data_IF_375460074399
#
_entry.id   IF_375460074399
#
_cell.length_a   1.000
_cell.length_b   1.000
_cell.length_c   1.000
_cell.angle_alpha   90.00
_cell.angle_beta   90.00
_cell.angle_gamma   90.00
#
_symmetry.space_group_name_H-M   'P 1'
#
loop_
_entity.id
_entity.type
_entity.pdbx_description
1 polymer ?
#
# COMPACT_ATOMS: atom_id res chain seq x y z
N UNK A 1 -4.97 52.58 39.34
CA UNK A 1 -4.96 52.39 41.01
C UNK A 1 -4.93 51.11 41.47
N UNK A 2 -3.67 49.70 41.17
CA UNK A 2 -3.06 49.75 42.14
C UNK A 2 -3.36 50.07 43.45
N UNK A 3 -3.13 48.90 44.19
CA UNK A 3 -2.12 48.83 45.77
C UNK A 3 -2.82 47.41 46.09
N UNK A 4 -1.64 46.25 45.65
CA UNK A 4 -0.80 45.81 46.76
C UNK A 4 -1.06 45.44 48.31
N UNK A 5 -0.81 44.81 49.07
CA UNK A 5 -0.06 43.56 49.50
C UNK A 5 -0.38 42.28 49.79
N UNK A 6 -0.06 40.73 49.77
CA UNK A 6 1.35 39.68 49.93
C UNK A 6 1.58 39.94 51.33
N UNK A 7 1.70 38.77 51.81
CA UNK A 7 3.02 37.73 52.59
C UNK A 7 2.10 37.32 53.58
N UNK A 8 2.25 35.70 54.13
CA UNK A 8 3.38 34.97 54.26
C UNK A 8 2.53 33.54 53.31
N UNK A 9 3.46 32.69 52.77
CA UNK A 9 4.20 31.82 52.80
C UNK A 9 4.94 31.55 54.02
N UNK A 10 4.68 30.02 54.29
CA UNK A 10 5.69 29.12 54.23
C UNK A 10 5.23 27.83 54.86
N UNK A 11 5.28 26.21 53.86
CA UNK A 11 6.02 25.16 54.56
C UNK A 11 5.65 24.28 53.33
N UNK A 12 6.62 23.99 52.55
CA UNK A 12 7.02 23.03 51.85
C UNK A 12 7.69 22.14 52.74
N UNK A 13 8.04 21.10 52.96
CA UNK A 13 8.73 19.50 52.73
C UNK A 13 8.41 17.87 52.77
N UNK A 14 8.89 17.36 51.72
CA UNK A 14 8.38 16.61 50.63
C UNK A 14 7.72 14.85 51.23
N UNK A 15 7.39 14.15 50.13
CA UNK A 15 7.42 12.81 49.60
C UNK A 15 7.77 11.69 50.71
N UNK A 16 7.34 10.36 50.27
CA UNK A 16 7.62 9.39 51.10
C UNK A 16 7.23 9.01 51.56
N UNK A 17 5.96 8.18 52.05
CA UNK A 17 4.61 7.33 52.78
C UNK A 17 3.02 6.99 52.18
N UNK A 18 2.98 6.64 51.56
CA UNK A 18 1.24 6.15 51.28
C UNK A 18 1.61 5.53 50.58
N UNK A 19 2.22 3.74 50.69
CA UNK A 19 1.96 2.79 49.93
C UNK A 19 1.39 1.62 51.40
N UNK A 20 0.80 0.78 51.68
CA UNK A 20 0.31 -0.03 52.63
C UNK A 20 -0.41 0.23 53.66
N UNK A 21 -1.92 0.02 53.36
CA UNK A 21 -2.10 -1.51 54.11
C UNK A 21 -3.82 -1.13 53.90
N UNK A 22 -4.47 -2.18 52.61
CA UNK A 22 -5.59 -2.93 53.39
C UNK A 22 -7.10 -2.52 53.49
N UNK A 23 -8.09 -3.43 52.98
CA UNK A 23 -8.80 -4.36 52.71
C UNK A 23 -9.93 -3.86 52.25
N UNK A 24 -10.33 -4.57 51.04
CA UNK A 24 -12.06 -5.00 50.38
C UNK A 24 -12.97 -6.34 50.75
N UNK A 25 -13.83 -6.63 52.07
CA UNK A 25 -14.57 -7.22 51.82
C UNK A 25 -16.20 -7.08 51.66
N UNK A 26 -16.29 -5.86 51.62
CA UNK A 26 -17.86 -5.33 50.91
C UNK A 26 -18.50 -5.93 49.97
N UNK A 27 -18.03 -6.00 48.67
CA UNK A 27 -18.24 -6.41 47.54
C UNK A 27 -18.84 -8.25 47.36
N UNK A 28 -18.09 -8.85 48.23
CA UNK A 28 -18.25 -10.40 47.83
C UNK A 28 -19.45 -11.19 48.71
N UNK A 29 -20.05 -10.06 49.29
CA UNK A 29 -21.36 -10.58 50.02
C UNK A 29 -22.60 -10.29 49.49
N UNK A 30 -22.57 -9.51 48.75
CA UNK A 30 -23.92 -9.38 47.97
C UNK A 30 -24.09 -10.04 46.77
N UNK A 31 -22.84 -10.65 46.42
CA UNK A 31 -23.08 -11.48 45.21
C UNK A 31 -23.28 -12.94 45.27
N UNK A 32 -23.01 -13.23 46.59
CA UNK A 32 -23.51 -14.89 47.45
C UNK A 32 -24.85 -14.62 47.63
N UNK A 33 -25.27 -13.62 47.91
CA UNK A 33 -26.53 -13.59 48.77
C UNK A 33 -27.60 -13.55 47.37
N UNK A 34 -27.47 -12.70 46.55
CA UNK A 34 -27.86 -12.71 45.11
C UNK A 34 -27.86 -14.16 44.42
N UNK A 35 -26.69 -14.99 44.75
CA UNK A 35 -26.50 -16.36 43.67
C UNK A 35 -27.35 -17.50 44.98
N UNK A 36 -27.68 -17.56 45.88
CA UNK A 36 -28.51 -18.03 46.66
C UNK A 36 -29.70 -17.94 46.84
N UNK A 37 -30.67 -16.64 46.26
CA UNK A 37 -31.78 -16.76 46.13
C UNK A 37 -32.12 -17.42 44.42
N UNK A 38 -31.33 -17.45 43.59
CA UNK A 38 -31.04 -17.86 42.33
C UNK A 38 -31.33 -19.38 42.52
N UNK A 39 -30.98 -19.97 43.47
CA UNK A 39 -30.96 -20.79 43.67
C UNK A 39 -31.98 -22.00 44.10
N UNK A 40 -33.14 -20.90 45.21
CA UNK A 40 -33.68 -21.37 45.40
C UNK A 40 -35.23 -21.64 45.06
N UNK A 41 -35.15 -20.85 43.53
CA UNK A 41 -36.24 -20.36 42.81
C UNK A 41 -36.22 -21.39 41.36
N UNK A 42 -35.13 -22.23 41.39
CA UNK A 42 -35.04 -22.56 39.60
C UNK A 42 -35.32 -24.22 39.96
N UNK A 43 -35.84 -24.86 38.79
CA UNK A 43 -36.54 -26.48 39.30
C UNK A 43 -35.34 -27.11 38.86
N UNK A 44 -34.99 -28.33 38.77
CA UNK A 44 -33.57 -29.17 38.41
C UNK A 44 -33.23 -29.11 37.14
N UNK A 45 -34.53 -29.32 36.34
CA UNK A 45 -34.04 -29.39 34.78
C UNK A 45 -33.48 -28.22 34.04
N UNK A 46 -33.62 -26.51 35.03
CA UNK A 46 -33.02 -25.53 33.81
C UNK A 46 -31.58 -25.39 34.67
N UNK A 47 -31.06 -25.96 35.84
CA UNK A 47 -29.96 -26.23 36.46
C UNK A 47 -28.95 -26.65 35.20
N UNK A 48 -28.90 -27.90 34.91
CA UNK A 48 -28.30 -28.35 33.67
C UNK A 48 -28.07 -27.81 32.60
N UNK A 49 -28.58 -27.07 32.42
CA UNK A 49 -28.57 -26.19 30.64
C UNK A 49 -27.49 -24.97 31.65
N UNK A 50 -28.24 -24.44 32.62
CA UNK A 50 -26.83 -23.28 33.20
C UNK A 50 -25.18 -23.70 33.60
N UNK A 51 -25.51 -24.95 34.23
CA UNK A 51 -24.17 -24.93 34.49
C UNK A 51 -23.02 -25.55 33.04
N UNK A 52 -23.77 -25.86 32.32
CA UNK A 52 -23.06 -25.92 30.68
C UNK A 52 -22.93 -25.04 29.81
N UNK A 53 -23.72 -23.63 30.55
CA UNK A 53 -23.29 -22.34 29.95
C UNK A 53 -22.12 -21.69 31.09
N UNK A 54 -22.15 -22.29 32.40
CA UNK A 54 -20.96 -21.38 32.99
C UNK A 54 -19.76 -22.22 32.63
N UNK A 55 -19.32 -23.18 32.09
CA UNK A 55 -18.35 -23.81 31.41
C UNK A 55 -17.97 -22.92 30.59
N UNK A 56 -18.39 -22.20 29.47
CA UNK A 56 -18.07 -21.60 28.54
C UNK A 56 -18.31 -20.11 28.37
N UNK A 57 -18.27 -19.71 30.13
CA UNK A 57 -18.07 -18.28 30.28
C UNK A 57 -17.02 -17.81 31.64
N UNK A 58 -16.14 -19.35 32.33
CA UNK A 58 -15.04 -19.23 32.66
C UNK A 58 -13.73 -19.08 32.15
N UNK A 59 -13.94 -19.16 30.32
CA UNK A 59 -12.54 -18.88 29.95
C UNK A 59 -12.10 -17.79 29.48
N UNK A 60 -13.15 -16.75 29.66
CA UNK A 60 -13.08 -15.17 28.46
C UNK A 60 -12.41 -14.28 29.59
N UNK A 61 -10.95 -13.62 29.97
CA UNK A 61 -10.35 -12.26 30.72
C UNK A 61 -11.21 -11.17 29.78
N UNK A 62 -11.76 -10.37 30.22
CA UNK A 62 -11.97 -8.75 29.96
C UNK A 62 -10.87 -8.18 29.49
N UNK A 63 -10.81 -7.50 28.05
CA UNK A 63 -9.66 -7.10 27.54
C UNK A 63 -10.65 -5.64 27.35
N UNK A 64 -10.43 -4.16 27.64
CA UNK A 64 -10.61 -3.18 27.16
C UNK A 64 -10.76 -3.15 25.88
N UNK A 65 -11.48 -2.41 25.24
CA UNK A 65 -12.23 -2.37 23.70
C UNK A 65 -10.19 -0.93 23.62
N UNK A 66 -9.39 -1.76 22.38
CA UNK A 66 -8.73 -0.77 21.68
C UNK A 66 -9.18 -1.27 20.36
N UNK A 67 -9.49 -0.78 19.25
CA UNK A 67 -10.15 -1.01 18.13
C UNK A 67 -8.60 -1.01 17.43
N UNK A 68 -7.69 -1.81 17.45
CA UNK A 68 -6.56 -1.91 17.03
C UNK A 68 -6.72 -2.90 15.15
N UNK A 69 -6.82 -2.74 14.21
CA UNK A 69 -6.70 -2.77 13.25
C UNK A 69 -5.55 -4.13 13.12
N UNK A 70 -5.97 -5.44 13.88
CA UNK A 70 -4.60 -6.18 13.19
C UNK A 70 -5.91 -7.85 12.99
N UNK A 71 -5.48 -8.26 11.57
CA UNK A 71 -6.32 -9.18 11.03
C UNK A 71 -6.52 -9.61 9.53
N UNK A 72 -5.88 -8.68 9.10
CA UNK A 72 -5.97 -9.03 7.62
C UNK A 72 -5.06 -9.66 6.76
N UNK A 73 -3.42 -9.17 7.38
CA UNK A 73 -2.10 -9.39 7.14
C UNK A 73 -1.96 -11.25 7.04
N UNK A 74 -2.85 -11.73 8.46
CA UNK A 74 -2.21 -13.09 8.11
C UNK A 74 -2.90 -14.04 7.66
N UNK A 75 -4.18 -14.08 7.43
CA UNK A 75 -4.92 -14.84 6.75
C UNK A 75 -4.14 -14.74 4.93
N UNK A 76 -3.97 -13.72 4.90
CA UNK A 76 -2.89 -14.07 3.14
C UNK A 76 -1.76 -14.65 3.62
N UNK A 77 -0.68 -14.73 4.56
CA UNK A 77 0.32 -15.31 4.72
C UNK A 77 -0.26 -16.81 4.85
N UNK A 78 -1.12 -17.17 5.35
CA UNK A 78 -1.73 -18.81 5.52
C UNK A 78 -2.14 -19.29 4.11
N UNK A 79 -2.34 -18.86 3.34
CA UNK A 79 -3.11 -18.80 2.22
C UNK A 79 -1.97 -19.01 1.29
N UNK A 80 -0.93 -18.40 1.38
CA UNK A 80 -0.03 -18.65 0.94
C UNK A 80 1.31 -20.43 1.07
N UNK A 81 0.62 -20.72 2.02
CA UNK A 81 1.14 -22.35 2.62
C UNK A 81 0.44 -23.34 1.77
N UNK A 82 -0.54 -22.96 1.89
CA UNK A 82 -1.42 -24.28 1.50
C UNK A 82 -1.51 -24.71 0.01
N UNK A 83 -0.85 -23.91 -1.09
CA UNK A 83 -1.36 -24.02 -2.74
C UNK A 83 -0.40 -23.59 -3.35
N UNK A 84 1.16 -24.70 -2.60
CA UNK A 84 2.27 -24.42 -3.82
C UNK A 84 2.77 -25.56 -3.70
N UNK A 85 2.16 -26.80 -4.43
CA UNK A 85 2.64 -27.81 -4.84
C UNK A 85 2.90 -28.22 -6.12
N UNK A 86 3.07 -26.94 -6.63
CA UNK A 86 3.70 -27.38 -8.35
C UNK A 86 5.36 -26.70 -8.22
N UNK A 87 6.14 -27.66 -8.93
CA UNK A 87 7.44 -27.16 -8.83
C UNK A 87 7.41 -25.34 -9.96
N UNK A 88 7.97 -24.98 -9.13
CA UNK A 88 8.46 -23.31 -9.40
C UNK A 88 9.44 -23.48 -10.08
N UNK A 89 9.32 -23.19 -11.54
CA UNK A 89 10.40 -23.56 -12.56
C UNK A 89 11.22 -21.96 -12.18
N UNK A 90 12.41 -22.32 -12.10
CA UNK A 90 13.18 -21.02 -11.72
C UNK A 90 13.57 -20.55 -12.98
N UNK A 91 13.25 -19.30 -13.32
CA UNK A 91 13.49 -18.54 -14.23
C UNK A 91 14.50 -17.64 -14.09
N UNK A 92 15.40 -17.41 -14.94
CA UNK A 92 16.57 -16.60 -14.88
C UNK A 92 16.22 -15.19 -15.62
N UNK A 93 16.27 -14.30 -15.00
CA UNK A 93 16.50 -12.89 -14.99
C UNK A 93 17.50 -12.27 -14.90
N UNK A 94 18.23 -11.66 -15.90
CA UNK A 94 19.88 -11.13 -15.75
C UNK A 94 19.72 -9.87 -15.42
N UNK A 95 19.48 -10.21 -13.97
CA UNK A 95 20.37 -9.37 -12.69
C UNK A 95 21.50 -9.56 -12.84
N UNK A 96 22.54 -8.52 -13.10
CA UNK A 96 23.67 -8.45 -12.67
C UNK A 96 23.85 -7.74 -11.30
N UNK A 97 25.49 -7.10 -10.51
CA UNK A 97 25.44 -6.52 -9.26
C UNK A 97 26.15 -5.32 -9.85
N UNK A 98 26.98 -5.43 -10.91
CA UNK A 98 27.69 -4.65 -11.72
C UNK A 98 26.65 -3.33 -12.33
N UNK A 99 25.72 -3.95 -13.31
CA UNK A 99 24.72 -3.12 -13.48
C UNK A 99 23.59 -2.17 -13.06
N UNK A 100 23.80 -2.63 -11.70
CA UNK A 100 22.58 -1.88 -10.47
C UNK A 100 23.89 -0.76 -9.97
N UNK A 101 24.97 -1.25 -10.25
CA UNK A 101 25.95 0.00 -9.02
C UNK A 101 26.10 1.04 -10.28
N UNK A 102 26.00 0.46 -11.72
CA UNK A 102 26.63 1.21 -12.85
C UNK A 102 25.21 2.22 -12.90
N UNK A 103 24.07 1.97 -12.81
CA UNK A 103 22.84 2.49 -12.88
C UNK A 103 22.44 3.53 -11.24
N UNK A 104 23.73 3.70 -10.29
CA UNK A 104 23.65 4.24 -9.26
C UNK A 104 22.17 3.68 -8.41
N UNK A 105 21.28 2.23 -8.27
CA UNK A 105 20.48 1.68 -7.48
C UNK A 105 20.71 1.77 -5.75
N UNK A 106 21.91 1.47 -5.38
CA UNK A 106 22.34 1.31 -4.29
C UNK A 106 22.47 2.49 -3.48
N UNK A 107 22.20 3.81 -4.07
CA UNK A 107 21.99 4.74 -3.31
C UNK A 107 20.76 5.19 -2.69
N UNK A 108 20.47 5.32 -1.34
CA UNK A 108 19.12 6.24 -0.76
C UNK A 108 19.26 7.73 -0.55
N UNK A 109 18.47 8.09 0.34
CA UNK A 109 18.66 9.16 0.62
C UNK A 109 19.10 9.56 2.09
N UNK A 110 19.56 10.71 2.57
CA UNK A 110 20.25 11.55 3.62
C UNK A 110 19.79 10.76 4.64
N UNK A 111 20.90 10.57 5.80
CA UNK A 111 20.26 9.70 6.40
C UNK A 111 19.56 11.02 7.74
N UNK A 112 19.00 11.80 7.49
CA UNK A 112 17.80 12.84 8.53
C UNK A 112 15.89 12.33 8.20
N UNK A 113 16.03 11.44 6.67
CA UNK A 113 15.16 11.48 6.10
C UNK A 113 14.74 10.03 5.64
N UNK A 114 15.72 9.20 6.24
CA UNK A 114 15.06 7.84 6.54
C UNK A 114 13.98 7.47 7.77
N UNK A 115 13.30 6.02 6.66
CA UNK A 115 12.07 5.62 8.11
C UNK A 115 13.38 4.27 8.42
N UNK A 116 12.78 3.85 10.23
CA UNK A 116 13.76 2.83 10.83
C UNK A 116 13.48 1.94 10.29
N UNK A 117 11.82 1.14 10.10
CA UNK A 117 11.72 0.45 9.05
C UNK A 117 12.57 -0.49 8.18
N UNK A 118 12.89 0.15 7.48
CA UNK A 118 14.13 0.51 5.97
C UNK A 118 15.56 -0.15 6.75
N UNK A 119 15.86 -0.51 8.10
CA UNK A 119 17.02 -1.04 8.44
C UNK A 119 17.61 -2.07 8.17
N UNK A 120 16.62 -3.00 7.57
CA UNK A 120 17.01 -4.52 7.37
C UNK A 120 17.30 -4.51 5.80
N UNK A 121 17.35 -3.22 5.14
CA UNK A 121 17.52 -3.11 3.90
C UNK A 121 18.52 -2.46 3.24
N UNK A 122 18.71 -1.59 4.79
CA UNK A 122 20.30 -0.75 4.40
C UNK A 122 21.34 -1.67 4.68
N UNK A 123 22.55 -1.44 3.65
CA UNK A 123 24.06 -1.99 4.55
C UNK A 123 24.56 -1.20 4.59
N UNK A 124 24.92 0.28 4.66
CA UNK A 124 25.68 1.26 5.28
C UNK A 124 25.12 2.59 5.14
N UNK A 125 26.15 2.89 6.04
CA UNK A 125 25.88 4.60 5.54
C UNK A 125 27.45 5.68 5.62
N UNK A 126 27.53 6.17 4.18
CA UNK A 126 29.03 7.05 3.89
C UNK A 126 28.29 8.13 3.35
N UNK A 127 29.17 9.24 3.83
CA UNK A 127 28.84 10.81 3.95
C UNK A 127 27.47 11.65 4.17
N UNK A 128 26.78 10.80 4.86
CA UNK A 128 25.87 11.44 5.72
C UNK A 128 24.35 10.91 4.28
N UNK A 129 24.96 9.60 3.75
CA UNK A 129 24.13 8.78 2.68
C UNK A 129 24.38 7.74 2.70
N UNK A 130 22.34 7.01 3.07
CA UNK A 130 22.38 4.99 3.10
C UNK A 130 22.86 4.63 1.89
N UNK A 131 23.61 3.38 2.26
CA UNK A 131 23.30 2.77 0.81
C UNK A 131 22.76 1.26 0.83
N UNK A 132 21.90 0.93 -0.19
CA UNK A 132 21.05 -0.14 0.15
C UNK A 132 21.57 -1.28 -0.30
N UNK A 133 21.44 -2.29 0.02
CA UNK A 133 22.00 -3.81 0.15
C UNK A 133 21.27 -4.44 -1.25
N UNK A 134 22.11 -4.13 -2.11
CA UNK A 134 22.14 -4.90 -3.52
C UNK A 134 21.72 -6.28 -3.65
N UNK A 135 21.83 -7.31 -3.30
CA UNK A 135 21.87 -8.27 -2.80
C UNK A 135 20.43 -8.73 -2.44
N UNK A 136 20.24 -7.97 -1.57
CA UNK A 136 18.54 -7.87 -1.02
C UNK A 136 17.59 -7.36 -2.77
N UNK A 137 18.02 -6.29 -3.09
CA UNK A 137 17.11 -6.02 -4.22
C UNK A 137 17.20 -6.79 -5.26
N UNK A 138 18.82 -7.19 -5.82
CA UNK A 138 18.24 -8.51 -6.63
C UNK A 138 17.57 -9.72 -6.12
N UNK A 139 17.43 -9.94 -4.79
CA UNK A 139 16.20 -11.11 -4.99
C UNK A 139 14.53 -10.62 -4.61
N UNK A 140 14.37 -9.37 -4.50
CA UNK A 140 13.50 -8.50 -4.45
C UNK A 140 12.65 -8.38 -5.78
N UNK A 141 13.67 -7.65 -6.76
CA UNK A 141 13.68 -7.82 -8.31
C UNK A 141 13.49 -9.43 -9.01
N UNK A 142 13.97 -10.27 -8.51
CA UNK A 142 13.53 -11.75 -8.91
C UNK A 142 12.19 -12.46 -8.99
N UNK A 143 11.71 -11.84 -7.71
CA UNK A 143 10.32 -12.53 -7.29
C UNK A 143 9.50 -11.55 -7.61
N UNK A 144 9.82 -10.59 -8.06
CA UNK A 144 8.67 -9.56 -8.48
C UNK A 144 9.21 -9.71 -10.09
N UNK A 145 9.84 -10.34 -10.98
CA UNK A 145 10.08 -10.43 -12.31
C UNK A 145 9.28 -11.95 -12.50
N UNK A 146 9.35 -13.20 -11.65
CA UNK A 146 8.70 -14.33 -11.85
C UNK A 146 7.30 -14.00 -11.35
N UNK A 147 6.57 -13.05 -10.71
CA UNK A 147 5.15 -12.55 -10.23
C UNK A 147 4.51 -12.07 -11.67
N UNK A 148 5.67 -11.24 -11.93
CA UNK A 148 4.42 -10.36 -13.01
C UNK A 148 5.06 -11.16 -14.45
N UNK A 149 5.35 -11.79 -14.74
CA UNK A 149 5.66 -12.73 -15.70
C UNK A 149 4.41 -13.81 -15.50
N UNK A 150 4.12 -14.67 -14.30
CA UNK A 150 2.96 -15.37 -14.42
C UNK A 150 1.88 -14.82 -14.42
N UNK A 151 1.67 -13.75 -13.98
CA UNK A 151 0.49 -12.97 -14.62
C UNK A 151 0.13 -12.86 -15.40
N UNK A 152 1.14 -11.94 -16.54
CA UNK A 152 1.52 -11.94 -17.84
C UNK A 152 0.78 -13.07 -18.46
N UNK A 153 1.60 -14.22 -18.36
CA UNK A 153 1.15 -15.82 -19.14
C UNK A 153 -0.66 -15.72 -18.59
N UNK A 154 -1.07 -15.68 -18.02
CA UNK A 154 -2.79 -15.83 -17.77
C UNK A 154 -3.01 -14.49 -17.93
N UNK A 155 -2.77 -13.47 -18.52
CA UNK A 155 -3.33 -12.08 -19.61
C UNK A 155 -3.70 -11.24 -18.33
N UNK A 156 -3.39 -11.15 -17.42
CA UNK A 156 -4.13 -10.44 -16.70
C UNK A 156 -3.39 -8.72 -17.12
N UNK A 157 -4.05 -7.74 -16.30
CA UNK A 157 -3.72 -6.62 -16.99
C UNK A 157 -2.86 -5.81 -15.41
N UNK A 158 -1.99 -4.39 -16.40
CA UNK A 158 -0.73 -4.28 -15.31
C UNK A 158 -1.07 -2.14 -15.70
N UNK A 159 -0.50 -1.98 -13.81
CA UNK A 159 -0.73 -0.02 -14.28
C UNK A 159 0.20 0.28 -13.57
N UNK A 160 1.25 0.81 -14.44
CA UNK A 160 2.48 1.48 -13.79
C UNK A 160 2.28 3.03 -13.38
N UNK A 161 2.67 3.15 -12.26
CA UNK A 161 2.64 4.74 -11.91
C UNK A 161 4.26 5.45 -11.59
N UNK A 162 3.97 6.59 -12.12
CA UNK A 162 5.01 7.34 -11.06
C UNK A 162 4.83 8.73 -11.87
N UNK A 163 5.11 9.57 -10.94
CA UNK A 163 4.28 10.84 -11.40
C UNK A 163 5.46 12.05 -11.24
N UNK A 164 6.47 11.57 -10.39
CA UNK A 164 7.81 12.33 -9.78
C UNK A 164 8.51 12.43 -11.31
N UNK A 165 9.13 13.60 -11.66
CA UNK A 165 9.48 14.32 -12.99
C UNK A 165 10.47 13.37 -13.50
N UNK A 166 11.53 13.15 -12.44
CA UNK A 166 12.35 11.80 -13.32
C UNK A 166 12.00 10.54 -13.54
N UNK A 167 10.74 10.21 -12.87
CA UNK A 167 10.56 8.37 -13.18
C UNK A 167 9.07 8.99 -14.53
N UNK A 168 8.34 9.85 -14.83
CA UNK A 168 7.21 10.34 -15.48
C UNK A 168 7.46 9.91 -16.89
N UNK A 169 8.77 10.17 -17.57
CA UNK A 169 8.91 9.48 -19.04
C UNK A 169 9.79 8.44 -19.31
N UNK A 170 10.18 7.47 -17.92
CA UNK A 170 10.61 6.25 -18.17
C UNK A 170 9.16 5.31 -17.81
N UNK A 171 8.59 5.63 -17.05
CA UNK A 171 7.45 5.37 -16.63
C UNK A 171 6.11 4.91 -17.82
N UNK A 172 6.36 6.04 -18.71
CA UNK A 172 5.27 6.44 -19.82
C UNK A 172 5.87 5.21 -21.59
N UNK A 173 7.17 5.17 -21.28
CA UNK A 173 7.96 4.49 -22.18
C UNK A 173 7.96 2.93 -22.00
N UNK A 174 7.86 2.70 -20.72
CA UNK A 174 8.45 1.48 -20.33
C UNK A 174 6.63 0.90 -20.72
N UNK A 175 5.89 1.20 -20.32
CA UNK A 175 4.56 0.97 -20.38
C UNK A 175 3.70 0.90 -21.42
N UNK A 176 4.37 1.35 -22.71
CA UNK A 176 4.41 1.44 -23.60
C UNK A 176 4.80 0.65 -24.82
N UNK A 177 6.21 0.18 -24.30
CA UNK A 177 6.74 -0.74 -25.00
C UNK A 177 6.24 -2.40 -24.40
N UNK A 178 5.76 -2.26 -22.83
CA UNK A 178 5.01 -3.41 -22.73
C UNK A 178 3.47 -3.79 -23.12
N UNK A 179 3.01 -2.10 -24.16
CA UNK A 179 1.51 -2.59 -23.96
C UNK A 179 0.64 -2.93 -23.06
N UNK A 180 1.23 -1.97 -21.51
CA UNK A 180 0.18 -1.97 -20.21
C UNK A 180 -0.20 -0.05 -20.22
N UNK A 181 -1.22 -0.26 -18.90
CA UNK A 181 -1.68 0.78 -18.89
C UNK A 181 -0.50 1.49 -17.64
N UNK A 182 -0.60 2.93 -17.52
CA UNK A 182 0.20 4.23 -17.11
C UNK A 182 -0.30 5.34 -16.78
N UNK A 183 0.19 5.84 -15.47
CA UNK A 183 0.23 7.41 -14.87
C UNK A 183 1.29 7.70 -14.94
N UNK A 184 1.80 9.08 -15.54
CA UNK A 184 3.33 9.50 -15.33
C UNK A 184 2.42 11.44 -15.13
N UNK A 185 1.88 11.53 -14.55
CA UNK A 185 1.60 12.84 -14.79
C UNK A 185 0.99 13.44 -13.13
N UNK A 186 -0.55 13.16 -12.80
CA UNK A 186 -0.96 13.45 -11.38
C UNK A 186 -2.10 12.29 -11.28
N UNK A 187 -2.26 11.27 -10.19
CA UNK A 187 -2.56 10.59 -9.72
C UNK A 187 -3.76 11.24 -9.10
N UNK A 188 -4.75 10.99 -9.51
CA UNK A 188 -6.70 11.93 -9.11
C UNK A 188 -6.67 10.80 -8.08
N UNK A 189 -7.27 11.24 -7.10
CA UNK A 189 -8.18 10.33 -6.21
C UNK A 189 -9.12 9.58 -6.42
N UNK A 190 -9.16 8.41 -5.95
CA UNK A 190 -10.49 7.91 -6.35
C UNK A 190 -10.52 7.08 -7.54
N UNK A 191 -8.87 7.16 -8.51
CA UNK A 191 -9.00 6.35 -9.88
C UNK A 191 -9.29 5.20 -9.45
N UNK A 192 -9.52 4.31 -8.61
CA UNK A 192 -9.17 3.02 -8.79
C UNK A 192 -10.87 2.74 -7.58
N UNK A 193 -10.56 3.28 -6.84
CA UNK A 193 -11.85 2.97 -5.51
C UNK A 193 -13.17 3.47 -6.21
N UNK A 194 -12.98 4.51 -6.97
CA UNK A 194 -14.51 4.82 -7.50
C UNK A 194 -14.41 4.92 -8.86
N UNK A 195 -13.89 3.38 -9.61
CA UNK A 195 -14.14 2.82 -10.50
C UNK A 195 -14.79 4.18 -11.53
N UNK A 196 -16.58 3.85 -11.43
CA UNK A 196 -17.58 4.02 -12.10
C UNK A 196 -17.37 5.65 -12.49
N UNK A 197 -16.69 6.50 -11.79
CA UNK A 197 -16.98 7.57 -11.80
C UNK A 197 -15.33 7.83 -12.91
N UNK A 198 -14.48 7.02 -12.63
CA UNK A 198 -13.18 7.26 -13.66
C UNK A 198 -13.37 6.45 -15.25
N UNK A 199 -14.35 5.42 -15.02
CA UNK A 199 -15.04 4.68 -16.56
C UNK A 199 -16.00 6.21 -16.62
N UNK A 200 -17.00 7.15 -16.38
CA UNK A 200 -17.62 7.83 -17.04
C UNK A 200 -16.71 9.13 -18.06
N UNK A 201 -15.74 9.36 -17.29
CA UNK A 201 -14.72 10.19 -17.76
C UNK A 201 -13.68 9.92 -19.00
N UNK A 202 -13.32 8.71 -18.62
CA UNK A 202 -12.63 7.86 -19.78
C UNK A 202 -13.75 7.83 -21.48
N UNK A 203 -15.34 7.47 -21.22
CA UNK A 203 -16.13 7.80 -21.85
C UNK A 203 -15.99 8.80 -22.59
N UNK A 204 -16.14 10.31 -21.40
CA UNK A 204 -16.26 11.46 -21.99
C UNK A 204 -15.29 11.79 -22.94
N UNK A 205 -14.18 11.18 -22.54
CA UNK A 205 -12.40 11.55 -22.82
C UNK A 205 -12.76 10.79 -24.66
N UNK A 206 -12.49 9.30 -24.64
CA UNK A 206 -13.19 9.04 -26.33
C UNK A 206 -14.43 9.89 -27.10
N UNK A 207 -15.07 10.36 -26.69
CA UNK A 207 -16.50 11.21 -27.17
C UNK A 207 -15.60 12.92 -27.64
N UNK A 208 -15.05 13.05 -26.70
CA UNK A 208 -14.11 14.29 -27.01
C UNK A 208 -13.27 14.84 -27.99
N UNK A 209 -12.58 12.86 -27.90
CA UNK A 209 -11.32 12.67 -28.89
C UNK A 209 -12.04 12.42 -30.68
N UNK A 210 -13.41 11.53 -30.68
CA UNK A 210 -13.71 11.55 -31.66
C UNK A 210 -14.64 12.52 -32.39
N UNK A 211 -15.14 13.52 -31.80
CA UNK A 211 -15.46 14.70 -31.87
C UNK A 211 -14.69 15.67 -32.53
N UNK A 212 -13.32 15.73 -31.96
CA UNK A 212 -12.33 16.37 -32.48
C UNK A 212 -11.59 16.12 -33.82
N UNK A 213 -11.81 14.71 -33.98
CA UNK A 213 -11.44 13.83 -34.95
C UNK A 213 -12.51 13.92 -36.53
N UNK A 214 -13.94 14.57 -36.31
CA UNK A 214 -14.72 14.59 -37.11
C UNK A 214 -14.87 16.40 -37.21
N UNK A 215 -14.03 16.71 -36.66
CA UNK A 215 -14.23 18.43 -36.98
C UNK A 215 -15.07 19.17 -36.21
N UNK A 216 -15.68 18.53 -35.31
CA UNK A 216 -17.16 19.08 -35.09
C UNK A 216 -16.48 20.63 -34.41
N UNK A 217 -15.38 20.64 -33.76
CA UNK A 217 -15.23 21.92 -33.36
C UNK A 217 -14.87 22.89 -33.86
N UNK A 218 -14.50 22.77 -34.85
CA UNK A 218 -14.39 24.08 -35.81
C UNK A 218 -16.15 24.61 -36.57
N UNK A 219 -17.45 23.81 -36.10
CA UNK A 219 -18.40 24.31 -36.35
C UNK A 219 -19.04 25.40 -35.25
N UNK A 220 -18.41 24.73 -34.02
CA UNK A 220 -19.04 25.59 -32.47
C UNK A 220 -18.28 26.97 -32.82
N UNK A 221 -18.93 28.18 -31.93
CA UNK A 221 -18.14 29.55 -31.74
C UNK A 221 -17.02 29.32 -30.79
N UNK A 222 -16.08 30.25 -31.53
CA UNK A 222 -14.57 29.76 -30.55
C UNK A 222 -14.11 29.93 -29.49
N UNK A 223 -15.13 30.34 -28.62
CA UNK A 223 -15.38 30.23 -27.15
C UNK A 223 -15.55 28.95 -26.78
N UNK A 224 -16.48 28.07 -27.25
CA UNK A 224 -17.00 26.68 -26.82
C UNK A 224 -15.64 25.90 -27.39
N UNK A 225 -15.70 25.97 -28.42
CA UNK A 225 -14.25 25.10 -29.35
C UNK A 225 -12.90 25.48 -28.40
N UNK A 226 -12.60 26.29 -27.91
CA UNK A 226 -11.77 26.58 -27.37
C UNK A 226 -11.44 26.01 -25.99
N UNK A 227 -13.10 26.01 -25.27
CA UNK A 227 -13.34 25.37 -23.71
C UNK A 227 -13.18 23.99 -24.02
N UNK A 228 -13.95 22.67 -24.72
CA UNK A 228 -13.61 21.92 -25.40
C UNK A 228 -12.05 20.94 -25.68
N UNK A 229 -10.97 21.56 -26.25
CA UNK A 229 -10.10 21.72 -26.37
C UNK A 229 -9.21 22.14 -24.86
N UNK A 230 -9.52 22.48 -24.20
CA UNK A 230 -9.23 22.86 -22.82
C UNK A 230 -9.45 21.47 -22.15
N UNK A 231 -10.50 21.16 -22.36
CA UNK A 231 -11.38 19.81 -21.45
C UNK A 231 -9.86 18.51 -22.02
N UNK A 232 -10.56 18.91 -23.37
CA UNK A 232 -9.66 17.35 -23.75
C UNK A 232 -8.29 17.20 -23.84
N UNK A 233 -7.55 18.38 -23.68
CA UNK A 233 -6.22 18.74 -23.03
C UNK A 233 -5.86 18.38 -21.67
N UNK A 234 -7.12 18.58 -20.52
CA UNK A 234 -6.86 18.34 -19.43
C UNK A 234 -6.91 16.55 -19.47
N UNK A 235 -7.94 15.94 -19.92
CA UNK A 235 -8.23 14.32 -20.00
C UNK A 235 -7.12 13.77 -20.85
N UNK A 236 -6.49 14.38 -21.60
CA UNK A 236 -5.56 13.85 -22.29
C UNK A 236 -4.07 13.56 -21.59
N UNK A 237 -3.88 14.77 -20.53
CA UNK A 237 -2.80 14.93 -19.79
C UNK A 237 -2.76 13.79 -18.20
N UNK A 238 -4.05 13.65 -18.00
CA UNK A 238 -4.11 12.81 -16.47
C UNK A 238 -4.83 11.59 -16.98
N UNK A 239 -5.67 11.53 -18.09
CA UNK A 239 -6.29 10.11 -18.59
C UNK A 239 -5.64 8.95 -19.47
N UNK A 240 -4.58 9.71 -20.24
CA UNK A 240 -4.14 9.31 -21.25
C UNK A 240 -3.53 7.90 -21.58
N UNK A 241 -2.53 7.35 -20.13
CA UNK A 241 -2.13 5.91 -20.35
C UNK A 241 -3.24 4.96 -19.66
N UNK A 242 -4.21 5.95 -19.20
CA UNK A 242 -5.02 4.90 -18.63
C UNK A 242 -6.73 4.31 -19.68
N UNK A 243 -6.53 5.04 -21.38
CA UNK A 243 -7.51 5.38 -21.74
C UNK A 243 -8.25 4.12 -22.34
N UNK A 244 -7.32 2.75 -22.44
CA UNK A 244 -8.03 1.69 -22.80
C UNK A 244 -7.81 0.70 -21.34
N UNK A 245 -8.03 1.05 -20.66
CA UNK A 245 -8.83 0.26 -19.15
C UNK A 245 -10.21 0.44 -19.61
N UNK A 246 -10.23 -1.47 -19.47
CA UNK A 246 -12.08 -1.27 -19.21
C UNK A 246 -12.20 -1.82 -17.76
N UNK A 247 -11.16 -2.20 -16.99
CA UNK A 247 -11.61 -2.53 -15.91
C UNK A 247 -10.38 -2.51 -14.80
N UNK A 248 -10.55 -2.99 -13.68
CA UNK A 248 -9.65 -2.55 -12.81
C UNK A 248 -8.68 -3.40 -13.34
N UNK A 249 -7.07 -3.10 -12.94
CA UNK A 249 -6.10 -3.88 -12.77
C UNK A 249 -5.46 -5.16 -11.98
N UNK A 250 -4.95 -5.90 -12.26
CA UNK A 250 -4.85 -6.70 -11.50
C UNK A 250 -3.51 -7.15 -10.58
N UNK A 251 -2.89 -5.99 -11.24
CA UNK A 251 -1.20 -5.63 -10.30
C UNK A 251 -1.14 -4.37 -10.93
N UNK A 252 -0.32 -3.68 -9.58
CA UNK A 252 -0.04 -2.20 -9.81
C UNK A 252 1.45 -1.98 -9.39
N UNK A 253 2.14 -1.76 -10.26
CA UNK A 253 3.85 -1.62 -10.37
C UNK A 253 3.85 0.61 -9.95
N UNK A 254 4.40 0.53 -8.54
CA UNK A 254 4.12 1.97 -8.18
C UNK A 254 5.91 2.31 -8.15
N UNK A 255 6.29 3.68 -8.76
CA UNK A 255 7.82 4.17 -8.92
C UNK A 255 7.39 5.46 -7.61
N UNK A 256 7.96 5.22 -6.48
CA UNK A 256 8.30 6.67 -5.62
C UNK A 256 6.69 6.02 -4.86
N UNK A 257 7.19 5.17 -3.18
CA UNK A 257 6.12 4.89 -2.49
C UNK A 257 5.32 6.20 -1.81
N UNK A 258 6.38 7.58 -1.72
CA UNK A 258 6.04 9.02 -0.68
C UNK A 258 5.41 9.48 -1.62
N UNK A 259 5.56 9.93 -2.78
CA UNK A 259 4.88 10.70 -3.82
C UNK A 259 3.12 10.09 -4.44
N UNK A 260 3.37 8.89 -4.61
CA UNK A 260 2.37 7.59 -4.67
C UNK A 260 1.68 7.05 -3.67
N UNK A 261 1.64 7.76 -2.28
CA UNK A 261 0.66 6.99 -1.59
C UNK A 261 -0.69 7.09 -1.67
N UNK A 262 -1.60 7.92 -2.21
CA UNK A 262 -2.86 7.76 -2.37
C UNK A 262 -3.02 6.64 -3.43
N UNK A 263 -2.10 6.63 -4.41
CA UNK A 263 -2.44 5.23 -5.54
C UNK A 263 -2.19 3.87 -4.27
N UNK A 264 -1.34 3.84 -3.81
CA UNK A 264 -0.46 2.52 -2.60
C UNK A 264 -2.40 2.43 -1.73
N UNK A 265 -2.60 3.70 -1.43
CA UNK A 265 -3.93 2.98 -0.20
C UNK A 265 -5.27 2.76 -1.30
N UNK A 266 -5.37 3.32 -1.97
CA UNK A 266 -6.53 2.92 -3.28
C UNK A 266 -6.60 1.22 -3.48
N UNK A 267 -5.01 0.85 -4.06
CA UNK A 267 -4.73 -0.53 -4.28
C UNK A 267 -4.77 -1.48 -2.93
N UNK A 268 -4.50 -0.91 -1.59
CA UNK A 268 -4.61 -1.46 -0.66
C UNK A 268 -5.98 -2.00 -0.08
N UNK A 269 -6.89 -0.86 -0.46
CA UNK A 269 -8.38 -0.60 -0.24
C UNK A 269 -9.17 -1.67 -1.11
N UNK A 270 -8.72 -1.89 -1.88
CA UNK A 270 -9.19 -3.08 -2.63
C UNK A 270 -8.56 -4.23 -2.95
N UNK A 271 -7.72 -4.45 -2.04
CA UNK A 271 -7.09 -6.06 -2.31
C UNK A 271 -6.01 -6.15 -3.51
N UNK A 272 -5.80 -4.80 -4.49
CA UNK A 272 -4.85 -5.34 -5.32
C UNK A 272 -3.34 -5.15 -5.49
N UNK A 273 -2.80 -6.26 -6.06
CA UNK A 273 -1.16 -6.55 -5.58
C UNK A 273 -0.28 -5.63 -6.22
N UNK A 274 0.65 -4.97 -5.28
CA UNK A 274 1.27 -3.78 -5.60
C UNK A 274 2.92 -4.27 -5.34
N UNK A 275 3.32 -3.56 -6.43
CA UNK A 275 5.00 -4.29 -6.57
C UNK A 275 5.45 -2.58 -6.86
N UNK A 276 6.28 -2.34 -5.41
CA UNK A 276 6.56 -0.70 -5.13
C UNK A 276 8.46 -0.44 -4.86
N UNK A 277 8.37 0.03 -6.07
CA UNK A 277 10.01 0.62 -5.85
C UNK A 277 10.04 1.86 -4.69
N UNK A 278 11.43 1.32 -3.50
CA UNK A 278 11.03 1.94 -2.17
C UNK A 278 12.42 2.61 -2.01
N UNK A 279 12.57 3.40 -1.56
CA UNK A 279 14.03 4.22 -0.87
C UNK A 279 13.77 4.01 0.55
N UNK A 280 14.58 4.21 1.12
CA UNK A 280 15.38 4.22 2.17
C UNK A 280 14.37 5.09 3.19
N UNK A 281 13.74 6.52 2.60
CA UNK A 281 12.52 7.18 3.29
C UNK A 281 11.25 6.09 3.22
N UNK A 282 11.03 5.21 2.90
CA UNK A 282 9.64 4.54 2.72
C UNK A 282 9.54 3.35 4.23
N UNK A 283 8.15 3.33 3.47
CA UNK A 283 7.71 2.35 4.77
C UNK A 283 7.57 0.51 3.94
N UNK A 284 8.54 -0.31 3.88
CA UNK A 284 8.30 -1.24 3.30
C UNK A 284 7.26 -2.24 3.14
N UNK A 285 6.75 -2.24 4.36
CA UNK A 285 4.79 -3.00 4.59
C UNK A 285 4.22 -2.32 3.76
N UNK A 286 3.62 -1.75 3.49
CA UNK A 286 2.86 -1.31 2.81
C UNK A 286 2.68 -1.89 1.40
N UNK A 287 3.52 -2.12 0.73
CA UNK A 287 3.59 -3.04 -0.59
C UNK A 287 3.46 -4.45 -0.22
N UNK A 288 2.97 -4.74 -1.15
CA UNK A 288 3.51 -6.71 -1.12
C UNK A 288 4.67 -6.94 -2.00
N UNK A 289 5.20 -6.74 -2.82
CA UNK A 289 7.18 -6.78 -2.98
C UNK A 289 6.93 -5.55 -3.21
N UNK A 290 8.24 -5.30 -1.67
CA UNK A 290 8.97 -3.90 -1.69
C UNK A 290 10.62 -3.87 -2.51
N UNK A 291 10.88 -3.38 -3.43
CA UNK A 291 12.07 -3.99 -4.40
C UNK A 291 12.84 -2.46 -3.72
N UNK A 292 14.13 -2.31 -3.12
CA UNK A 292 14.99 -1.46 -2.47
C UNK A 292 16.05 -0.68 -3.53
N UNK A 293 15.51 0.24 -3.76
CA UNK A 293 16.24 1.23 -5.04
C UNK A 293 15.86 2.63 -5.01
N UNK A 294 17.39 3.32 -5.62
CA UNK A 294 17.09 4.98 -5.88
C UNK A 294 15.35 4.87 -6.77
N UNK A 295 15.09 6.25 -5.73
CA UNK A 295 13.92 6.48 -6.99
C UNK A 295 14.15 8.10 -7.34
N UNK A 296 15.38 8.56 -7.46
CA UNK A 296 15.91 10.03 -7.60
C UNK A 296 16.92 10.02 -8.35
N UNK A 297 17.23 8.50 -9.53
CA UNK A 297 17.97 8.59 -10.34
C UNK A 297 17.22 7.79 -11.44
N UNK A 298 17.44 8.68 -12.43
CA UNK A 298 16.44 8.33 -14.11
C UNK A 298 17.02 6.76 -14.33
N UNK A 299 18.53 6.66 -13.82
CA UNK A 299 19.01 5.33 -14.46
C UNK A 299 18.75 3.93 -14.01
N UNK A 300 18.69 4.51 -12.08
CA UNK A 300 17.98 3.29 -11.30
C UNK A 300 16.59 2.70 -11.50
N UNK A 301 15.84 3.70 -12.06
CA UNK A 301 14.43 4.00 -12.52
C UNK A 301 13.72 2.96 -13.99
N UNK A 302 14.87 3.64 -14.70
CA UNK A 302 14.58 3.04 -16.16
C UNK A 302 15.06 1.13 -15.61
N UNK A 303 16.44 1.06 -15.34
CA UNK A 303 16.96 -0.64 -15.03
C UNK A 303 15.78 -1.09 -14.91
N UNK A 304 15.34 -0.89 -13.20
CA UNK A 304 14.22 -1.90 -12.26
C UNK A 304 12.98 -2.19 -13.75
N UNK A 305 12.53 -1.01 -13.90
CA UNK A 305 11.46 -0.87 -14.85
C UNK A 305 11.56 -1.55 -16.24
N UNK A 306 12.87 -1.81 -16.75
CA UNK A 306 13.04 -2.20 -17.50
C UNK A 306 13.15 -3.83 -18.31
N UNK A 307 13.69 -4.62 -16.58
CA UNK A 307 13.99 -5.72 -16.19
C UNK A 307 12.33 -6.03 -15.98
N UNK A 308 11.57 -5.32 -15.06
CA UNK A 308 9.96 -5.94 -14.83
C UNK A 308 8.97 -5.59 -16.39
N UNK A 309 9.45 -4.79 -17.24
CA UNK A 309 8.70 -5.10 -18.28
C UNK A 309 9.25 -5.77 -19.48
N UNK A 310 10.21 -6.35 -19.18
CA UNK A 310 11.05 -7.69 -20.47
C UNK A 310 10.32 -8.63 -19.72
N UNK A 311 10.43 -9.00 -18.15
CA UNK A 311 9.30 -10.30 -17.38
C UNK A 311 7.85 -10.32 -18.08
N UNK A 312 7.25 -8.84 -18.18
CA UNK A 312 5.79 -8.89 -18.92
C UNK A 312 5.57 -9.29 -20.44
N UNK A 313 6.42 -8.80 -20.97
CA UNK A 313 6.83 -8.97 -22.62
C UNK A 313 6.97 -10.48 -22.66
N UNK A 314 8.01 -11.19 -22.13
CA UNK A 314 7.91 -12.49 -22.38
C UNK A 314 6.87 -13.53 -21.49
N UNK A 315 6.31 -12.84 -20.55
CA UNK A 315 4.81 -13.71 -20.25
C UNK A 315 3.69 -13.50 -21.15
N UNK A 316 3.32 -12.41 -21.67
CA UNK A 316 2.96 -12.19 -22.94
C UNK A 316 2.75 -12.84 -24.18
N UNK A 317 4.56 -12.89 -24.71
CA UNK A 317 4.53 -13.57 -25.29
C UNK A 317 4.60 -15.57 -25.25
N UNK A 318 4.76 -16.25 -23.96
CA UNK A 318 3.93 -17.12 -23.94
C UNK A 318 2.64 -17.66 -23.56
N UNK A 319 1.57 -16.18 -23.10
CA UNK A 319 1.21 -16.91 -23.37
C UNK A 319 -0.26 -16.63 -24.75
N UNK A 320 0.41 -15.96 -25.20
CA UNK A 320 0.24 -16.06 -27.31
C UNK A 320 0.73 -17.19 -27.72
N UNK A 321 1.77 -17.73 -27.40
CA UNK A 321 2.41 -19.77 -27.69
C UNK A 321 1.57 -20.87 -26.70
N UNK A 322 0.58 -20.28 -25.90
CA UNK A 322 -0.08 -21.38 -25.58
C UNK A 322 -1.54 -20.87 -25.37
N UNK A 323 -1.72 -20.25 -26.62
CA UNK A 323 -3.24 -20.30 -26.99
C UNK A 323 -3.32 -20.55 -28.27
#
# INVERSE_FOLDING_TARGET
>A
MIHQNNHLRDLMIPKSRLDSFFSFPFFTYLVRAFYLVIKIIMNRNELMTWTVYQRSISGRRFRRNNYLFQGTSSLFKKKKREKVGGEMTRRYWNINLEEMMEAGVHFGHGTRKWNPRMAPYISAKRKGIHITNLTRTARFLSEACDLVFDAASRGKHFLIVGTKNKAADSVASAAIRARCHYVNKKWLGGMLTNWSTTETRLHKFRDLRAEQKTGKFNRLPKRDAAMLKRQLSHLQTYLGGIKYMTGLPDIVIIVDQQEEYTALRECLTLGIPTICLIDTNCDPDLADISIPANDDAIASIRLILNKLVSAICEGRSSSIRNR
#
